data_IF_883020895113
#
_entry.id   IF_883020895113
#
_cell.length_a   1.000
_cell.length_b   1.000
_cell.length_c   1.000
_cell.angle_alpha   90.00
_cell.angle_beta   90.00
_cell.angle_gamma   90.00
#
_symmetry.space_group_name_H-M   'P 1'
#
loop_
_entity.id
_entity.type
_entity.pdbx_description
1 polymer ?
#
# COMPACT_ATOMS: atom_id res chain seq x y z
N UNK A 1 7.49 3.31 12.16
CA UNK A 1 6.20 2.87 10.97
C UNK A 1 5.28 1.80 11.25
N UNK A 2 5.14 1.27 12.26
CA UNK A 2 3.80 0.53 12.78
C UNK A 2 2.76 1.51 13.09
N UNK A 3 2.64 2.60 13.33
CA UNK A 3 1.51 3.31 13.80
C UNK A 3 1.25 3.74 12.72
N UNK A 4 1.81 4.43 11.79
CA UNK A 4 1.51 4.61 10.79
C UNK A 4 0.25 3.62 9.30
N UNK A 5 1.19 2.05 9.56
CA UNK A 5 0.32 0.80 8.67
C UNK A 5 -0.74 0.99 9.36
N UNK A 6 -0.83 0.70 10.97
CA UNK A 6 -1.89 0.75 11.43
C UNK A 6 -2.97 2.03 11.67
N UNK A 7 -2.72 2.60 11.32
CA UNK A 7 -3.91 4.07 10.85
C UNK A 7 -4.32 3.10 9.64
N UNK A 8 -2.86 3.58 8.69
CA UNK A 8 -3.91 2.92 7.17
C UNK A 8 -4.61 2.03 7.20
N UNK A 9 -4.52 0.72 7.88
CA UNK A 9 -5.71 -0.09 7.96
C UNK A 9 -6.69 0.12 8.44
N UNK A 10 -6.63 0.74 9.55
CA UNK A 10 -8.20 1.56 10.08
C UNK A 10 -8.69 2.45 9.31
N UNK A 11 -8.48 3.12 8.55
CA UNK A 11 -9.14 3.93 7.26
C UNK A 11 -8.89 3.44 6.03
N UNK A 12 -8.85 1.89 5.88
CA UNK A 12 -8.70 1.45 4.31
C UNK A 12 -9.97 2.00 3.30
N UNK A 13 -11.06 2.18 4.04
CA UNK A 13 -12.14 2.65 3.02
C UNK A 13 -11.91 4.17 3.01
N UNK A 14 -11.55 4.78 3.66
CA UNK A 14 -11.24 6.67 3.37
C UNK A 14 -9.86 6.44 2.41
N UNK A 15 -8.70 5.68 2.28
CA UNK A 15 -7.97 5.35 1.27
C UNK A 15 -8.25 5.03 0.26
N UNK A 16 -9.11 3.87 0.46
CA UNK A 16 -9.70 3.65 -1.02
C UNK A 16 -10.40 4.41 -1.86
N UNK A 17 -11.48 4.70 -1.00
CA UNK A 17 -12.05 6.56 -1.87
C UNK A 17 -11.43 7.45 -2.16
N UNK A 18 -10.28 7.62 -1.60
CA UNK A 18 -9.17 8.58 -2.23
C UNK A 18 -8.42 8.22 -3.49
N UNK A 19 -7.88 6.77 -3.36
CA UNK A 19 -7.44 6.12 -4.68
C UNK A 19 -8.59 6.09 -5.85
N UNK A 20 -9.55 5.36 -5.72
CA UNK A 20 -10.75 5.90 -6.27
C UNK A 20 -10.91 6.90 -7.39
N UNK A 21 -10.90 8.06 -6.02
CA UNK A 21 -10.96 9.41 -7.02
C UNK A 21 -9.94 9.68 -7.39
N UNK A 22 -8.66 9.51 -7.31
CA UNK A 22 -7.72 9.73 -7.88
C UNK A 22 -7.47 8.64 -9.70
N UNK A 23 -7.51 7.42 -9.59
CA UNK A 23 -8.20 6.43 -10.69
C UNK A 23 -9.36 7.63 -11.27
N UNK A 24 -10.24 7.87 -11.15
CA UNK A 24 -11.23 8.76 -11.90
C UNK A 24 -10.59 9.58 -12.52
N UNK A 25 -9.94 10.44 -11.84
CA UNK A 25 -8.68 11.44 -12.57
C UNK A 25 -8.20 11.40 -13.05
N UNK A 26 -7.22 10.49 -12.99
CA UNK A 26 -5.99 10.14 -13.93
C UNK A 26 -6.18 9.95 -15.77
N UNK A 27 -7.34 9.35 -16.42
CA UNK A 27 -7.60 9.37 -17.56
C UNK A 27 -7.46 10.86 -18.13
N UNK A 28 -8.45 11.76 -17.46
CA UNK A 28 -8.26 13.15 -17.47
C UNK A 28 -7.07 14.28 -17.73
N UNK A 29 -6.07 13.60 -16.80
CA UNK A 29 -4.50 13.96 -16.99
C UNK A 29 -3.66 13.06 -17.94
N UNK A 30 -4.05 12.33 -18.41
CA UNK A 30 -3.31 10.90 -19.20
C UNK A 30 -2.51 12.36 -20.59
N UNK A 31 -3.48 13.04 -21.58
CA UNK A 31 -3.00 13.80 -22.55
C UNK A 31 -1.52 14.84 -22.30
N UNK A 32 -1.69 15.48 -20.81
CA UNK A 32 -0.70 15.97 -20.37
C UNK A 32 0.42 15.11 -20.09
N UNK A 33 0.33 13.66 -19.51
CA UNK A 33 1.52 12.69 -19.26
C UNK A 33 2.00 12.53 -20.39
N UNK A 34 1.12 11.92 -21.63
CA UNK A 34 1.93 11.93 -23.02
C UNK A 34 2.47 13.41 -23.65
N UNK A 35 2.40 14.12 -23.13
CA UNK A 35 2.75 15.33 -23.75
C UNK A 35 3.86 15.54 -23.31
N UNK A 36 4.14 15.40 -21.83
CA UNK A 36 5.54 15.10 -21.17
C UNK A 36 6.80 13.94 -21.85
N UNK A 37 5.90 12.88 -22.14
CA UNK A 37 6.52 11.92 -22.28
C UNK A 37 6.52 10.80 -21.13
N UNK A 38 5.42 9.23 -21.12
CA UNK A 38 5.20 8.80 -20.21
C UNK A 38 6.55 7.95 -19.15
N UNK A 39 7.84 7.87 -19.78
CA UNK A 39 8.53 7.81 -18.77
C UNK A 39 9.40 9.00 -17.94
N UNK A 40 9.13 9.52 -18.35
CA UNK A 40 9.54 10.76 -18.03
C UNK A 40 8.80 11.26 -16.42
N UNK A 41 7.00 10.64 -16.67
CA UNK A 41 6.48 11.17 -15.91
C UNK A 41 6.94 10.39 -14.80
N UNK A 42 6.47 9.26 -15.25
CA UNK A 42 7.01 7.69 -14.17
C UNK A 42 8.04 8.01 -13.17
N UNK A 43 9.09 8.63 -14.08
CA UNK A 43 10.42 8.35 -13.10
C UNK A 43 10.09 10.08 -12.32
N UNK A 44 9.13 10.84 -12.76
CA UNK A 44 9.08 11.90 -11.48
C UNK A 44 8.52 11.43 -10.65
N UNK A 45 7.23 10.58 -10.71
CA UNK A 45 6.51 10.19 -9.91
C UNK A 45 6.34 8.86 -8.55
N UNK A 46 7.73 8.21 -9.60
CA UNK A 46 8.03 7.28 -8.90
C UNK A 46 8.69 7.42 -7.45
N UNK A 47 9.57 8.07 -7.23
CA UNK A 47 9.95 8.41 -5.80
C UNK A 47 9.20 8.92 -5.28
N UNK A 48 8.01 9.54 -5.18
CA UNK A 48 6.63 10.51 -4.46
C UNK A 48 5.80 9.12 -4.02
N UNK A 49 5.70 8.17 -5.34
CA UNK A 49 5.04 6.88 -4.89
C UNK A 49 5.43 5.97 -3.83
N UNK A 50 6.97 5.56 -3.94
CA UNK A 50 8.02 5.22 -2.95
C UNK A 50 7.91 5.66 -1.45
N UNK A 51 8.05 7.05 -1.69
CA UNK A 51 7.88 8.04 -0.27
C UNK A 51 6.83 7.71 0.70
N UNK A 52 5.72 7.92 -0.21
CA UNK A 52 4.04 7.49 0.29
C UNK A 52 4.07 6.20 0.62
N UNK A 53 4.22 5.50 -0.14
CA UNK A 53 4.05 3.73 -0.07
C UNK A 53 5.16 3.01 1.15
N UNK A 54 6.46 3.66 1.33
CA UNK A 54 7.02 3.22 2.49
C UNK A 54 6.64 3.85 3.59
N UNK A 55 6.73 5.16 4.04
CA UNK A 55 6.01 5.88 5.18
C UNK A 55 4.76 5.05 5.74
N UNK A 56 3.84 5.19 4.89
CA UNK A 56 2.01 4.46 5.26
C UNK A 56 1.66 2.73 5.23
N UNK A 57 2.57 2.23 4.15
CA UNK A 57 2.91 0.79 4.04
C UNK A 57 3.74 -0.04 4.28
N UNK A 58 4.96 0.61 4.99
CA UNK A 58 6.42 -0.43 5.21
C UNK A 58 6.57 -1.23 3.47
N UNK A 59 6.17 -0.84 2.02
CA UNK A 59 6.22 -1.01 1.28
C UNK A 59 7.45 -1.22 0.41
N UNK A 60 8.06 -2.13 -0.02
CA UNK A 60 9.47 -2.76 -0.55
C UNK A 60 9.60 -2.28 -2.04
N UNK A 61 8.06 -2.00 -2.59
CA UNK A 61 8.14 -1.97 -4.38
C UNK A 61 8.18 -2.63 -5.13
N UNK A 62 7.77 -4.27 -4.77
CA UNK A 62 7.69 -5.11 -5.45
C UNK A 62 6.82 -5.25 -6.78
N UNK A 63 6.66 -3.99 -7.16
CA UNK A 63 5.99 -4.34 -8.76
C UNK A 63 4.59 -4.59 -8.83
N UNK A 64 4.14 -5.72 -8.46
CA UNK A 64 2.60 -6.16 -8.37
C UNK A 64 2.28 -5.62 -7.12
N UNK A 65 1.54 -4.82 -6.86
CA UNK A 65 0.47 -4.17 -5.92
C UNK A 65 -0.86 -4.43 -5.23
N UNK A 66 -0.96 -4.83 -4.35
CA UNK A 66 -1.75 -5.45 -3.85
C UNK A 66 -2.92 -5.13 -3.06
N UNK A 67 -2.14 -3.74 -2.60
CA UNK A 67 -3.07 -3.00 -1.20
C UNK A 67 -4.79 -2.62 -1.15
N UNK A 68 -4.92 -2.32 -2.15
CA UNK A 68 -6.55 -1.91 -1.92
C UNK A 68 -7.24 -3.37 -2.61
N UNK A 69 -6.74 -4.46 -2.92
CA UNK A 69 -7.61 -5.78 -2.37
C UNK A 69 -7.43 -6.30 -1.10
N UNK A 70 -6.39 -5.83 -0.58
CA UNK A 70 -5.78 -5.99 1.14
C UNK A 70 -6.06 -5.59 2.44
N UNK A 71 -7.41 -4.46 2.15
CA UNK A 71 -7.74 -3.38 2.94
C UNK A 71 -6.81 -2.50 3.39
N UNK A 72 -5.39 -2.45 2.67
CA UNK A 72 -4.72 -1.35 2.94
C UNK A 72 -3.36 -2.21 3.67
N UNK A 73 -3.64 -3.66 3.97
CA UNK A 73 -2.29 -4.33 4.74
C UNK A 73 -1.39 -4.44 3.54
N UNK A 74 0.00 -3.92 3.68
CA UNK A 74 0.75 -4.92 2.56
C UNK A 74 0.99 -6.03 2.83
N UNK A 75 0.92 -7.79 1.97
CA UNK A 75 1.43 -8.70 2.45
C UNK A 75 2.77 -9.22 2.87
N UNK A 76 3.59 -8.42 2.53
CA UNK A 76 5.00 -8.90 2.79
C UNK A 76 5.05 -7.81 4.23
N UNK A 77 4.33 -7.89 5.17
CA UNK A 77 4.46 -7.37 6.51
C UNK A 77 3.73 -8.07 7.71
N UNK A 78 3.36 -9.55 6.83
CA UNK A 78 3.02 -10.46 7.54
C UNK A 78 3.98 -11.25 7.86
N UNK A 79 4.74 -11.97 8.96
CA UNK A 79 5.67 -13.21 8.78
C UNK A 79 5.17 -14.20 8.22
N UNK A 80 3.62 -14.70 7.64
CA UNK A 80 3.25 -15.87 7.24
C UNK A 80 3.03 -15.15 5.75
N UNK A 81 3.20 -13.81 5.26
CA UNK A 81 3.16 -13.30 4.02
C UNK A 81 1.56 -13.56 3.55
N UNK A 82 0.13 -13.88 4.49
CA UNK A 82 -0.92 -13.75 4.31
C UNK A 82 -1.47 -12.80 3.51
N UNK A 83 -2.48 -12.71 2.84
CA UNK A 83 -3.24 -11.29 2.30
C UNK A 83 -4.46 -10.99 2.94
N UNK A 84 -4.85 -11.63 3.52
CA UNK A 84 -6.77 -11.89 4.26
C UNK A 84 -6.45 -12.54 5.77
N UNK A 85 -7.09 -12.13 6.81
CA UNK A 85 -7.17 -12.47 7.82
C UNK A 85 -8.29 -13.56 8.63
N UNK A 86 -8.76 -13.90 10.08
CA UNK A 86 -7.68 -13.92 10.43
C UNK A 86 -6.56 -15.27 10.24
N UNK A 87 -5.38 -15.22 10.53
CA UNK A 87 -4.13 -16.67 10.55
C UNK A 87 -4.76 -17.35 11.71
N UNK A 88 -5.49 -17.20 12.79
CA UNK A 88 -5.00 -18.14 13.71
C UNK A 88 -4.00 -18.34 14.38
N UNK A 89 -2.86 -17.92 14.32
CA UNK A 89 -1.69 -18.03 15.22
C UNK A 89 -1.38 -16.48 15.67
N UNK A 90 -2.32 -15.88 16.25
CA UNK A 90 -2.19 -14.88 17.27
C UNK A 90 -1.99 -15.34 18.51
N UNK A 91 -0.88 -15.22 19.39
CA UNK A 91 -0.30 -15.79 20.58
C UNK A 91 -1.11 -15.17 21.92
N UNK A 92 -1.44 -15.54 22.74
CA UNK A 92 -1.99 -14.95 24.05
C UNK A 92 -1.96 -13.35 24.51
N UNK A 93 -0.30 -12.90 24.18
CA UNK A 93 -0.16 -11.59 24.35
C UNK A 93 -0.72 -11.08 23.62
N UNK A 94 -1.04 -11.08 22.31
CA UNK A 94 -1.31 -10.39 21.09
C UNK A 94 0.11 -10.56 20.06
N UNK A 95 0.95 -11.16 19.91
CA UNK A 95 2.12 -11.10 18.89
C UNK A 95 1.90 -12.36 17.75
N UNK A 96 2.73 -12.50 17.13
CA UNK A 96 2.64 -13.53 16.42
C UNK A 96 2.95 -14.56 16.69
N UNK A 97 2.75 -15.65 16.20
CA UNK A 97 3.43 -16.93 16.44
C UNK A 97 5.19 -16.64 15.57
N UNK A 98 5.14 -16.66 14.23
CA UNK A 98 6.34 -16.78 13.49
C UNK A 98 7.47 -15.67 14.14
N UNK A 99 6.89 -14.69 14.43
CA UNK A 99 7.73 -13.30 14.95
C UNK A 99 8.30 -13.47 16.39
N UNK A 100 9.24 -13.47 16.84
CA UNK A 100 9.58 -13.44 18.45
C UNK A 100 9.86 -12.36 18.65
N UNK A 101 9.30 -12.51 20.02
CA UNK A 101 9.66 -10.65 20.05
C UNK A 101 10.69 -10.54 20.59
#
# INVERSE_FOLDING_TARGET
MKAARQWSVRHAAGLDRLYEAFAHVAPFLRPLATFVGSDRAERALTPIERGAKNLMFDCRMCGACVLRKTGMACPTNCGKAMRNGPCGGVRADGGCEVDPA
#
